data_IF_095176836471
#
_entry.id   IF_095176836471
#
_cell.length_a   1.000
_cell.length_b   1.000
_cell.length_c   1.000
_cell.angle_alpha   90.00
_cell.angle_beta   90.00
_cell.angle_gamma   90.00
#
_symmetry.space_group_name_H-M   'P 1'
#
loop_
_entity.id
_entity.type
_entity.pdbx_description
1 polymer ?
#
# COMPACT_ATOMS: atom_id res chain seq x y z
N UNK A 1 7.08 -47.86 -24.19
CA UNK A 1 5.70 -48.63 -24.23
C UNK A 1 4.95 -48.78 -23.44
N UNK A 2 3.40 -48.96 -22.84
CA UNK A 2 2.71 -49.97 -22.19
C UNK A 2 3.27 -49.68 -20.59
N UNK A 3 2.04 -49.29 -19.84
CA UNK A 3 0.65 -49.45 -18.89
C UNK A 3 0.29 -50.59 -18.11
N UNK A 4 0.26 -49.77 -17.18
CA UNK A 4 -1.02 -50.16 -16.01
C UNK A 4 -1.39 -51.61 -15.57
N UNK A 5 -0.98 -52.01 -14.19
CA UNK A 5 -2.19 -52.37 -13.41
C UNK A 5 -2.64 -52.14 -12.17
N UNK A 6 -3.89 -51.74 -11.93
CA UNK A 6 -4.47 -51.34 -10.85
C UNK A 6 -4.44 -52.60 -9.94
N UNK A 7 -4.96 -52.28 -8.28
CA UNK A 7 -5.27 -53.02 -7.64
C UNK A 7 -6.22 -52.20 -6.69
N UNK A 8 -8.38 -52.39 -7.27
CA UNK A 8 -9.04 -52.45 -6.58
C UNK A 8 -9.36 -53.25 -5.52
N UNK A 9 -8.77 -53.10 -4.32
CA UNK A 9 -9.65 -54.01 -3.32
C UNK A 9 -10.45 -52.78 -2.27
N UNK A 10 -11.51 -52.71 -2.95
CA UNK A 10 -12.88 -52.38 -2.22
C UNK A 10 -13.12 -53.09 -0.94
N UNK A 11 -12.54 -53.04 0.28
CA UNK A 11 -12.76 -54.03 1.33
C UNK A 11 -14.11 -53.39 2.20
N UNK A 12 -15.18 -53.86 1.77
CA UNK A 12 -16.50 -53.50 2.78
C UNK A 12 -16.19 -53.44 4.27
N UNK A 13 -16.70 -51.95 4.16
CA UNK A 13 -16.27 -51.86 5.65
C UNK A 13 -18.00 -51.04 6.39
N UNK A 14 -19.27 -51.88 6.17
CA UNK A 14 -20.46 -51.81 7.05
C UNK A 14 -19.68 -51.11 8.69
N UNK A 15 -19.36 -50.55 9.04
CA UNK A 15 -19.47 -49.72 10.36
C UNK A 15 -19.33 -48.16 9.98
N UNK A 16 -20.74 -47.97 10.53
CA UNK A 16 -20.98 -46.81 11.23
C UNK A 16 -20.56 -45.53 11.07
N UNK A 17 -21.44 -44.52 11.04
CA UNK A 17 -22.00 -42.98 11.41
C UNK A 17 -20.69 -42.69 12.50
N UNK A 18 -19.34 -41.97 11.98
CA UNK A 18 -18.47 -41.55 13.15
C UNK A 18 -17.38 -41.65 13.00
N UNK A 19 -16.70 -41.17 12.10
CA UNK A 19 -15.59 -40.43 12.04
C UNK A 19 -15.49 -39.68 10.54
N UNK A 20 -15.40 -38.14 10.86
CA UNK A 20 -14.78 -37.07 10.10
C UNK A 20 -13.94 -37.66 9.53
N UNK A 21 -13.17 -37.47 8.79
CA UNK A 21 -11.67 -37.30 8.55
C UNK A 21 -11.98 -35.85 8.02
N UNK A 22 -11.30 -35.33 9.04
CA UNK A 22 -10.38 -33.93 9.72
C UNK A 22 -8.81 -34.21 8.31
N UNK A 23 -9.78 -33.91 6.84
CA UNK A 23 -8.78 -33.74 5.81
C UNK A 23 -7.73 -32.40 6.40
N UNK A 24 -6.83 -32.73 7.21
CA UNK A 24 -5.96 -31.38 7.42
C UNK A 24 -5.29 -30.77 6.18
N UNK A 25 -5.85 -29.43 6.07
CA UNK A 25 -5.18 -29.22 4.26
C UNK A 25 -4.07 -28.31 5.10
N UNK A 26 -3.15 -29.47 5.50
CA UNK A 26 -1.93 -28.28 5.91
C UNK A 26 -1.31 -26.82 4.68
N UNK A 27 -2.41 -25.96 4.97
CA UNK A 27 -1.56 -25.19 4.21
C UNK A 27 -0.39 -25.25 4.22
N UNK A 28 0.40 -25.61 3.40
CA UNK A 28 2.21 -25.46 3.12
C UNK A 28 2.02 -24.48 2.74
N UNK A 29 2.45 -23.37 3.81
CA UNK A 29 2.52 -22.00 3.57
C UNK A 29 4.37 -22.39 2.85
N UNK A 30 4.35 -22.07 1.44
CA UNK A 30 5.53 -22.18 0.68
C UNK A 30 6.54 -21.12 0.77
N UNK A 31 7.38 -21.35 1.90
CA UNK A 31 8.11 -20.28 2.21
C UNK A 31 9.08 -20.15 0.68
N UNK A 32 8.26 -19.36 -0.04
CA UNK A 32 9.08 -18.65 -0.77
C UNK A 32 10.20 -17.70 -0.98
N UNK A 33 11.49 -18.28 -0.92
CA UNK A 33 12.55 -17.53 -0.33
C UNK A 33 12.62 -16.09 -1.59
N UNK A 34 12.34 -14.92 -1.63
CA UNK A 34 12.09 -14.04 -2.35
C UNK A 34 13.87 -13.69 -2.55
N UNK A 35 13.77 -13.35 -4.31
CA UNK A 35 15.01 -13.15 -4.94
C UNK A 35 15.07 -11.53 -4.63
N UNK A 36 16.50 -11.02 -4.96
CA UNK A 36 16.20 -9.51 -5.09
C UNK A 36 15.20 -8.88 -6.54
N UNK A 37 15.47 -9.68 -7.52
CA UNK A 37 14.30 -9.61 -8.90
C UNK A 37 12.82 -9.23 -7.92
N UNK A 38 12.84 -10.40 -7.39
CA UNK A 38 11.10 -10.44 -7.10
C UNK A 38 10.75 -8.97 -5.93
N UNK A 39 11.46 -8.42 -5.49
CA UNK A 39 11.90 -7.35 -4.56
C UNK A 39 11.99 -6.09 -5.46
N UNK A 40 12.38 -6.20 -6.26
CA UNK A 40 12.65 -5.33 -7.04
C UNK A 40 11.41 -4.96 -7.88
N UNK A 41 11.06 -5.55 -8.06
CA UNK A 41 9.60 -5.87 -8.83
C UNK A 41 8.45 -5.76 -8.08
N UNK A 42 8.22 -6.10 -7.06
CA UNK A 42 6.96 -6.07 -5.70
C UNK A 42 7.32 -3.82 -5.14
N UNK A 43 8.34 -3.86 -5.60
CA UNK A 43 8.61 -2.18 -5.14
C UNK A 43 8.51 -1.49 -6.35
N UNK A 44 8.28 -1.93 -7.34
CA UNK A 44 7.92 -1.02 -8.72
C UNK A 44 6.47 -1.45 -8.47
N UNK A 45 5.88 -2.40 -8.16
CA UNK A 45 4.04 -2.62 -8.20
C UNK A 45 3.80 -1.45 -7.67
N UNK A 46 4.13 -1.34 -6.31
CA UNK A 46 4.05 -0.08 -4.98
C UNK A 46 4.34 1.27 -5.59
N UNK A 47 5.46 1.64 -6.37
CA UNK A 47 5.56 2.68 -6.90
C UNK A 47 4.56 3.25 -8.34
N UNK A 48 4.38 2.44 -8.97
CA UNK A 48 3.80 2.81 -10.14
C UNK A 48 2.08 2.71 -9.13
N UNK A 49 1.25 1.66 -8.62
CA UNK A 49 0.13 2.19 -7.70
C UNK A 49 0.06 3.13 -6.78
N UNK A 50 0.94 3.68 -6.38
CA UNK A 50 0.54 5.25 -5.47
C UNK A 50 0.92 6.15 -6.68
N UNK A 51 1.66 6.25 -7.58
CA UNK A 51 2.53 7.47 -8.25
C UNK A 51 1.14 7.85 -8.82
N UNK A 52 0.14 7.04 -9.46
CA UNK A 52 -0.87 7.52 -10.27
C UNK A 52 -1.80 9.09 -9.35
N UNK A 53 -2.24 7.76 -8.28
CA UNK A 53 -3.16 8.79 -6.79
C UNK A 53 -2.65 9.93 -6.51
N UNK A 54 -1.21 9.75 -6.27
CA UNK A 54 -0.31 11.31 -5.34
C UNK A 54 -0.15 12.06 -6.75
N UNK A 55 0.29 11.77 -7.78
CA UNK A 55 0.92 12.69 -9.06
C UNK A 55 -0.88 13.71 -9.15
N UNK A 56 -1.93 12.51 -9.95
CA UNK A 56 -3.07 13.47 -9.52
C UNK A 56 -3.43 14.67 -8.43
N UNK A 57 -3.24 14.05 -7.57
CA UNK A 57 -3.51 14.91 -6.02
C UNK A 57 -2.45 16.35 -5.89
N UNK A 58 -1.28 15.77 -5.96
CA UNK A 58 -0.60 16.97 -6.51
C UNK A 58 -1.20 17.91 -7.61
N UNK A 59 -1.36 17.49 -8.51
CA UNK A 59 -1.82 18.15 -9.69
C UNK A 59 -3.04 18.86 -9.60
N UNK A 60 -3.87 18.07 -8.91
CA UNK A 60 -5.20 19.25 -8.42
C UNK A 60 -4.93 20.17 -7.41
N UNK A 61 -3.87 19.83 -6.49
CA UNK A 61 -3.62 21.13 -5.16
C UNK A 61 -3.00 22.27 -5.44
N UNK A 62 -2.15 22.09 -6.50
CA UNK A 62 -1.15 23.14 -7.96
C UNK A 62 -2.16 24.01 -8.30
N UNK A 63 -3.05 22.64 -8.95
CA UNK A 63 -3.97 23.88 -9.93
C UNK A 63 -4.72 24.54 -9.17
N UNK A 64 -5.26 24.41 -7.74
CA UNK A 64 -6.34 25.49 -7.36
C UNK A 64 -5.27 26.09 -6.45
N UNK A 65 -4.42 25.93 -5.93
CA UNK A 65 -3.23 27.05 -5.85
C UNK A 65 -3.48 28.13 -6.57
N UNK A 66 -2.69 27.75 -7.78
CA UNK A 66 -2.73 28.75 -9.02
C UNK A 66 -3.41 29.58 -9.31
N UNK A 67 -4.84 29.00 -8.99
CA UNK A 67 -5.88 30.25 -9.34
C UNK A 67 -5.81 30.90 -7.86
N UNK A 68 -5.75 30.58 -6.54
CA UNK A 68 -6.17 31.61 -5.63
C UNK A 68 -4.67 32.36 -5.13
N UNK A 69 -4.38 33.01 -5.61
CA UNK A 69 -3.43 33.85 -5.08
C UNK A 69 -3.27 34.22 -3.58
N UNK A 70 -4.22 34.60 -2.76
CA UNK A 70 -4.47 34.50 -1.99
C UNK A 70 -4.19 33.37 -0.58
N UNK A 71 -4.71 32.25 -1.09
CA UNK A 71 -3.85 30.96 -0.29
C UNK A 71 -2.82 30.77 -0.85
N UNK A 72 -2.10 30.61 -1.58
CA UNK A 72 -0.66 30.83 -1.67
C UNK A 72 0.02 31.53 -0.99
N UNK A 73 -0.21 33.09 -1.32
CA UNK A 73 0.70 33.56 0.03
C UNK A 73 0.50 33.09 1.51
N UNK A 74 -0.76 32.63 2.30
CA UNK A 74 -1.12 32.47 3.26
C UNK A 74 0.02 30.82 3.85
N UNK A 75 -0.15 30.55 2.55
CA UNK A 75 0.36 29.49 2.82
C UNK A 75 2.40 29.38 2.39
N UNK A 76 2.36 30.55 1.66
CA UNK A 76 4.09 30.85 1.72
C UNK A 76 4.36 31.03 3.16
N UNK A 77 3.78 32.21 3.75
CA UNK A 77 3.95 32.68 5.02
C UNK A 77 3.81 31.33 6.17
N UNK A 78 3.01 30.76 5.95
CA UNK A 78 3.27 29.80 7.35
C UNK A 78 4.75 28.37 6.89
N UNK A 79 4.91 28.40 5.60
CA UNK A 79 6.30 27.65 5.28
C UNK A 79 7.31 29.00 5.52
N UNK A 80 7.40 29.76 5.31
CA UNK A 80 8.57 30.85 5.87
C UNK A 80 8.62 31.12 7.53
N UNK A 81 7.84 30.54 8.23
CA UNK A 81 7.92 30.71 9.47
C UNK A 81 8.16 29.48 9.98
N UNK A 82 7.54 28.54 9.47
CA UNK A 82 7.92 27.24 10.12
C UNK A 82 9.94 26.77 9.80
N UNK A 83 10.13 27.43 8.41
CA UNK A 83 11.59 27.54 7.96
C UNK A 83 12.18 28.53 9.42
N UNK A 84 11.56 29.45 9.68
CA UNK A 84 12.63 30.57 10.55
C UNK A 84 12.47 30.17 11.62
N UNK A 85 11.63 29.20 12.39
CA UNK A 85 11.49 28.43 13.57
C UNK A 85 12.21 27.04 13.78
N UNK A 86 12.68 26.40 12.92
CA UNK A 86 13.29 25.08 12.71
C UNK A 86 15.17 25.23 11.85
N UNK A 87 15.16 26.54 12.53
CA UNK A 87 16.95 26.99 11.75
C UNK A 87 17.07 26.89 9.92
N UNK A 88 15.84 26.60 9.06
CA UNK A 88 16.03 26.65 7.55
C UNK A 88 15.70 24.81 7.35
N UNK A 89 15.37 24.33 8.53
CA UNK A 89 15.32 22.45 8.28
C UNK A 89 13.77 22.05 7.85
N UNK A 90 13.95 21.35 6.98
CA UNK A 90 12.34 20.48 7.09
C UNK A 90 12.71 18.92 7.61
N UNK A 91 12.48 18.96 8.99
CA UNK A 91 11.87 17.57 9.10
C UNK A 91 10.71 17.03 9.14
N UNK A 92 10.46 15.65 9.32
CA UNK A 92 9.10 15.40 9.24
C UNK A 92 8.33 15.80 10.31
N UNK A 93 8.80 16.01 11.40
CA UNK A 93 7.70 16.61 12.48
C UNK A 93 7.02 18.39 12.07
N UNK A 94 8.61 18.57 11.59
CA UNK A 94 8.08 20.04 11.07
C UNK A 94 7.18 20.54 9.88
N UNK A 95 7.48 19.67 9.08
CA UNK A 95 6.54 19.32 8.30
C UNK A 95 5.07 18.80 8.45
N UNK A 96 4.46 17.90 9.64
CA UNK A 96 3.65 17.30 10.34
C UNK A 96 2.26 18.59 10.86
N UNK A 97 3.87 19.98 11.43
CA UNK A 97 3.37 20.81 11.91
C UNK A 97 2.47 21.77 11.12
N UNK A 98 2.56 21.87 9.82
CA UNK A 98 2.17 22.83 9.51
C UNK A 98 0.97 22.34 8.44
N UNK A 99 -0.14 23.20 9.46
CA UNK A 99 -1.63 23.05 9.60
C UNK A 99 -2.23 23.45 8.28
N UNK A 100 -1.72 24.60 7.45
CA UNK A 100 -2.09 24.96 6.77
C UNK A 100 -1.97 24.32 5.19
N UNK A 101 -0.68 23.80 5.16
CA UNK A 101 -0.20 23.19 4.01
C UNK A 101 -1.21 21.89 3.71
N UNK A 102 -1.73 21.02 5.29
CA UNK A 102 -2.61 19.89 5.38
C UNK A 102 -3.89 20.32 4.44
N UNK A 103 -4.31 21.48 4.79
CA UNK A 103 -5.98 21.87 4.69
C UNK A 103 -5.50 21.79 2.92
N UNK A 104 -4.27 22.28 2.55
CA UNK A 104 -4.21 22.69 0.93
C UNK A 104 -4.36 21.24 0.16
N UNK A 105 -3.61 20.48 0.91
CA UNK A 105 -3.34 19.05 0.37
C UNK A 105 -4.66 18.18 -0.21
N UNK A 106 -5.40 18.52 1.57
CA UNK A 106 -6.66 17.95 1.77
C UNK A 106 -7.57 18.51 0.84
N UNK A 107 -7.54 19.47 0.15
CA UNK A 107 -8.27 20.11 -0.84
C UNK A 107 -9.44 20.74 0.42
N UNK A 108 -9.52 21.36 1.43
CA UNK A 108 -10.39 21.91 2.09
C UNK A 108 -10.17 23.35 2.33
N UNK A 109 -9.62 23.94 1.38
CA UNK A 109 -9.50 25.46 1.69
C UNK A 109 -10.45 26.08 0.18
N UNK A 110 -12.13 25.47 0.42
CA UNK A 110 -12.79 26.06 -0.07
C UNK A 110 -14.11 26.66 1.00
#
# INVERSE_FOLDING_TARGET
GKLAHEENACTDKDTGFATVEECNVGMKMDQKDWSDDDLVAQALLFFLGGFDTVSTAMTFSLHELALSPEVQDKLLAEIRENEQKNNGKFDFNSIQKMVYMDMVVSGKTK
#
